data_IF_169075674131
#
_entry.id   IF_169075674131
#
_cell.length_a   1.000
_cell.length_b   1.000
_cell.length_c   1.000
_cell.angle_alpha   90.00
_cell.angle_beta   90.00
_cell.angle_gamma   90.00
#
_symmetry.space_group_name_H-M   'P 1'
#
loop_
_entity.id
_entity.type
_entity.pdbx_description
1 polymer ?
#
# COMPACT_ATOMS: atom_id res chain seq x y z
N UNK A 1 27.68 -23.80 1.52
CA UNK A 1 26.87 -23.62 0.25
C UNK A 1 26.51 -22.42 -0.03
N UNK A 2 27.09 -21.49 -0.22
CA UNK A 2 26.63 -19.86 -0.58
C UNK A 2 24.84 -19.45 -0.90
N UNK A 3 24.40 -20.58 -1.94
CA UNK A 3 23.53 -20.25 -2.50
C UNK A 3 22.09 -20.77 -1.68
N UNK A 4 22.39 -21.85 -0.69
CA UNK A 4 21.40 -21.99 -0.15
C UNK A 4 21.42 -21.12 1.15
N UNK A 5 22.42 -19.95 1.38
CA UNK A 5 22.53 -19.09 2.66
C UNK A 5 21.77 -18.09 1.96
N UNK A 6 21.32 -18.14 0.35
CA UNK A 6 20.84 -16.96 -0.36
C UNK A 6 19.35 -17.08 -0.28
N UNK A 7 19.00 -18.36 -0.68
CA UNK A 7 17.83 -19.04 -0.86
C UNK A 7 17.07 -18.69 0.26
N UNK A 8 17.50 -19.05 1.52
CA UNK A 8 17.13 -19.30 2.91
C UNK A 8 16.57 -17.48 3.56
N UNK A 9 18.03 -16.59 2.94
CA UNK A 9 18.08 -15.35 3.37
C UNK A 9 16.40 -14.93 2.83
N UNK A 10 16.55 -14.62 1.32
CA UNK A 10 15.00 -14.68 0.28
C UNK A 10 13.80 -14.73 0.98
N UNK A 11 14.26 -16.07 1.46
CA UNK A 11 12.79 -16.76 2.25
C UNK A 11 12.24 -16.03 3.05
N UNK A 12 13.03 -15.94 4.29
CA UNK A 12 12.41 -15.05 5.58
C UNK A 12 12.54 -13.95 5.65
N UNK A 13 13.21 -13.05 4.44
CA UNK A 13 12.65 -11.36 4.04
C UNK A 13 11.51 -11.19 3.26
N UNK A 14 11.11 -12.36 2.34
CA UNK A 14 9.56 -12.76 1.83
C UNK A 14 8.50 -12.74 2.92
N UNK A 15 8.82 -13.69 3.99
CA UNK A 15 8.00 -13.80 5.39
C UNK A 15 7.96 -12.56 5.81
N UNK A 16 8.62 -11.89 5.68
CA UNK A 16 8.97 -10.33 6.57
C UNK A 16 8.21 -9.34 5.95
N UNK A 17 8.22 -9.66 4.52
CA UNK A 17 7.41 -8.77 3.64
C UNK A 17 5.78 -9.18 3.79
N UNK A 18 5.39 -9.63 4.64
CA UNK A 18 3.64 -10.13 4.01
C UNK A 18 3.33 -9.48 5.75
N UNK A 19 2.19 -8.52 4.95
CA UNK A 19 1.77 -7.94 6.24
C UNK A 19 1.13 -8.87 7.47
N UNK A 20 0.87 -8.32 8.69
CA UNK A 20 0.75 -8.53 10.00
C UNK A 20 1.74 -9.98 10.04
N UNK A 21 3.34 -10.09 9.83
CA UNK A 21 3.83 -11.42 10.15
C UNK A 21 5.24 -11.09 10.41
N UNK A 22 5.51 -11.21 11.39
CA UNK A 22 6.84 -10.71 11.51
C UNK A 22 7.77 -12.51 11.85
N UNK A 23 8.92 -13.04 10.77
CA UNK A 23 9.83 -14.05 11.25
C UNK A 23 11.20 -14.02 11.73
N UNK A 24 11.76 -14.41 12.59
CA UNK A 24 12.93 -14.22 13.26
C UNK A 24 13.85 -16.05 12.49
N UNK A 25 15.35 -15.84 12.45
CA UNK A 25 15.40 -17.13 12.39
C UNK A 25 16.68 -17.01 12.88
N UNK A 26 17.11 -18.09 14.28
CA UNK A 26 18.41 -18.84 14.81
C UNK A 26 18.65 -20.17 13.73
N UNK A 27 19.91 -20.10 14.30
CA UNK A 27 20.91 -20.85 13.55
C UNK A 27 21.30 -21.89 15.07
N UNK A 28 20.80 -23.25 15.43
CA UNK A 28 21.17 -24.06 16.28
C UNK A 28 22.15 -25.30 15.81
N UNK A 29 22.84 -25.75 16.94
CA UNK A 29 23.32 -27.09 16.03
C UNK A 29 22.39 -28.39 16.20
N UNK A 30 22.82 -28.63 14.45
CA UNK A 30 21.95 -29.91 14.28
C UNK A 30 22.10 -31.30 15.28
N UNK A 31 21.38 -32.19 15.13
CA UNK A 31 21.15 -33.55 15.52
C UNK A 31 22.28 -34.33 15.35
N UNK A 32 23.25 -34.32 14.07
CA UNK A 32 24.22 -34.65 13.91
C UNK A 32 25.51 -34.34 13.68
N UNK A 33 26.81 -34.31 14.29
CA UNK A 33 28.06 -33.72 13.85
C UNK A 33 28.33 -32.95 12.50
N UNK A 34 28.62 -31.43 12.38
CA UNK A 34 28.44 -31.06 10.82
C UNK A 34 27.06 -30.75 10.17
N UNK A 35 26.18 -30.59 11.28
CA UNK A 35 25.04 -30.41 10.62
C UNK A 35 24.34 -28.84 11.31
N UNK A 36 23.48 -27.93 11.01
CA UNK A 36 23.48 -26.70 11.58
C UNK A 36 21.49 -27.26 11.76
N UNK A 37 20.59 -26.83 12.63
CA UNK A 37 19.35 -26.43 12.71
C UNK A 37 18.87 -25.28 12.75
N UNK A 38 17.87 -25.41 11.27
CA UNK A 38 16.87 -23.48 11.29
C UNK A 38 16.18 -23.52 12.41
N UNK A 39 16.16 -22.70 12.99
CA UNK A 39 15.01 -22.42 14.05
C UNK A 39 14.23 -21.14 13.42
N UNK A 40 12.93 -21.25 12.93
CA UNK A 40 12.07 -19.59 12.22
C UNK A 40 10.96 -19.73 13.25
N UNK A 41 11.00 -18.73 13.82
CA UNK A 41 9.94 -18.03 14.85
C UNK A 41 9.64 -17.06 13.74
N UNK A 42 7.61 -17.66 13.76
CA UNK A 42 7.00 -16.71 12.70
C UNK A 42 5.56 -15.97 14.15
N UNK A 43 5.55 -14.72 14.34
CA UNK A 43 4.60 -13.98 14.82
C UNK A 43 3.37 -13.93 14.19
N UNK A 44 2.26 -13.88 14.49
CA UNK A 44 1.54 -12.28 13.51
C UNK A 44 1.35 -11.20 14.72
N UNK A 45 1.43 -10.48 13.60
CA UNK A 45 1.18 -8.99 14.16
C UNK A 45 -0.30 -8.90 14.41
N UNK A 46 -0.46 -7.35 14.79
CA UNK A 46 -1.95 -6.54 14.37
C UNK A 46 -2.66 -7.26 13.37
N UNK A 47 -4.13 -7.66 13.28
CA UNK A 47 -4.74 -7.71 12.18
C UNK A 47 -4.98 -6.24 11.66
N UNK A 48 -5.55 -5.59 12.72
CA UNK A 48 -5.67 -3.59 12.16
C UNK A 48 -4.61 -2.81 12.59
N UNK A 49 -4.52 -2.02 11.86
CA UNK A 49 -3.50 -0.91 11.88
C UNK A 49 -3.93 0.11 11.21
N UNK A 50 -3.39 1.12 12.18
CA UNK A 50 -4.02 2.57 11.25
C UNK A 50 -3.11 3.74 11.44
N UNK A 51 -3.24 4.59 11.16
CA UNK A 51 -2.91 6.30 10.66
C UNK A 51 -3.59 7.13 11.09
N UNK A 52 -4.03 8.24 11.65
CA UNK A 52 -4.11 9.59 11.19
C UNK A 52 -3.18 10.58 11.32
N UNK A 53 -3.36 11.32 10.83
CA UNK A 53 -2.19 12.79 10.33
C UNK A 53 -3.21 13.62 9.82
N UNK A 54 -2.64 15.20 10.55
CA UNK A 54 -3.22 16.31 9.97
C UNK A 54 -1.43 16.95 9.17
N UNK A 55 -2.15 17.61 8.29
CA UNK A 55 -1.26 18.52 7.72
C UNK A 55 -1.47 20.31 7.52
N UNK A 56 -0.67 20.89 6.32
CA UNK A 56 -0.91 22.08 5.81
C UNK A 56 -0.28 21.75 4.17
N UNK A 57 0.17 20.65 3.88
CA UNK A 57 0.38 20.84 2.38
C UNK A 57 -0.89 20.76 1.41
N UNK A 58 -1.98 20.87 1.65
CA UNK A 58 -2.73 21.42 0.62
C UNK A 58 -2.80 22.02 -0.23
N UNK A 59 -3.66 21.77 -1.23
CA UNK A 59 -3.22 23.10 -2.38
C UNK A 59 -4.03 24.23 -2.04
N UNK A 60 -3.65 25.80 -2.43
CA UNK A 60 -4.17 26.90 -2.27
C UNK A 60 -5.62 27.17 -2.36
N UNK A 61 -5.85 26.43 -4.02
CA UNK A 61 -7.27 26.72 -4.14
C UNK A 61 -8.37 25.23 -3.69
N UNK A 62 -7.78 24.51 -2.98
CA UNK A 62 -8.83 23.33 -2.47
C UNK A 62 -8.95 23.44 -0.82
N UNK A 63 -8.07 24.24 -0.19
CA UNK A 63 -7.51 23.99 1.37
C UNK A 63 -6.27 23.65 1.65
N UNK A 64 -5.68 24.44 2.14
CA UNK A 64 -4.19 24.23 2.85
C UNK A 64 -4.13 23.13 4.20
N UNK A 65 -4.80 23.03 5.15
CA UNK A 65 -5.26 21.82 5.43
C UNK A 65 -5.82 20.94 5.33
N UNK A 66 -5.36 19.51 5.89
CA UNK A 66 -5.69 18.65 5.41
C UNK A 66 -5.08 17.35 6.73
N UNK A 67 -6.14 16.67 6.65
CA UNK A 67 -6.83 15.93 7.77
C UNK A 67 -6.53 14.44 7.05
N UNK A 68 -6.01 13.14 7.08
CA UNK A 68 -5.91 11.92 6.69
C UNK A 68 -6.09 10.89 8.12
N UNK A 69 -6.79 9.66 7.36
CA UNK A 69 -7.38 8.68 8.35
C UNK A 69 -6.86 7.29 6.95
N UNK A 70 -6.12 6.61 7.59
CA UNK A 70 -5.77 5.14 6.70
C UNK A 70 -6.09 4.29 8.17
N UNK A 71 -6.70 3.26 7.67
CA UNK A 71 -6.79 1.98 7.89
C UNK A 71 -6.58 0.88 7.28
N UNK A 72 -6.13 -0.35 8.05
CA UNK A 72 -5.35 -1.38 7.35
C UNK A 72 -5.53 -2.58 7.85
N UNK A 73 -6.33 -3.39 6.91
CA UNK A 73 -6.50 -5.44 8.08
C UNK A 73 -5.36 -5.80 7.34
N UNK A 74 -4.47 -6.63 7.83
CA UNK A 74 -3.47 -6.86 7.81
C UNK A 74 -3.66 -8.64 8.05
N UNK A 75 -3.23 -9.86 6.40
CA UNK A 75 -4.02 -10.88 6.47
C UNK A 75 -5.21 -11.31 7.02
N UNK A 76 -6.33 -10.46 6.55
CA UNK A 76 -7.69 -10.90 6.94
C UNK A 76 -7.98 -12.60 6.43
N UNK A 77 -7.23 -12.60 5.33
CA UNK A 77 -7.77 -14.16 5.12
C UNK A 77 -7.14 -14.94 5.76
N UNK A 78 -5.27 -14.62 6.31
CA UNK A 78 -4.36 -16.05 6.51
C UNK A 78 -3.72 -16.21 5.67
N UNK A 79 -3.32 -15.71 4.23
CA UNK A 79 -2.67 -15.68 3.24
C UNK A 79 -1.43 -14.78 2.75
N UNK A 80 -1.80 -13.78 3.44
CA UNK A 80 -0.28 -12.73 3.35
C UNK A 80 -1.62 -11.60 2.75
N UNK A 81 -2.78 -11.78 2.48
CA UNK A 81 -3.06 -10.62 1.85
C UNK A 81 -2.91 -9.32 3.01
N UNK A 82 -3.71 -8.34 2.33
CA UNK A 82 -3.79 -6.66 2.93
C UNK A 82 -4.98 -6.21 2.53
N UNK A 83 -5.81 -5.49 3.07
CA UNK A 83 -7.16 -4.77 2.25
C UNK A 83 -6.61 -3.16 2.96
N UNK A 84 -6.80 -2.06 2.56
CA UNK A 84 -6.69 -0.59 3.09
C UNK A 84 -7.15 0.36 2.58
N UNK A 85 -8.09 0.86 3.91
CA UNK A 85 -8.91 1.68 3.51
C UNK A 85 -8.63 3.29 3.24
N UNK A 86 -8.48 4.26 2.63
CA UNK A 86 -7.48 5.72 3.36
C UNK A 86 -9.02 6.94 2.73
N UNK A 87 -8.47 7.95 3.70
CA UNK A 87 -9.74 9.15 3.63
C UNK A 87 -8.71 10.39 3.47
N UNK A 88 -9.10 11.01 2.88
CA UNK A 88 -7.86 13.09 3.36
C UNK A 88 -9.07 13.76 2.92
N UNK A 89 -9.12 14.62 3.55
CA UNK A 89 -10.51 15.62 3.69
C UNK A 89 -9.80 17.31 4.19
N UNK A 90 -9.87 18.49 2.88
CA UNK A 90 -9.31 19.34 3.12
C UNK A 90 -10.53 20.13 3.03
N UNK A 91 -10.52 21.47 2.92
CA UNK A 91 -11.85 22.03 2.73
C UNK A 91 -12.79 22.18 1.24
N UNK A 92 -12.00 22.07 0.37
CA UNK A 92 -12.56 21.43 -0.78
C UNK A 92 -11.72 20.36 -1.59
N UNK A 93 -11.69 19.51 -1.01
CA UNK A 93 -11.36 18.20 -1.39
C UNK A 93 -11.56 17.05 -0.52
N UNK A 94 -12.15 16.32 -0.62
CA UNK A 94 -12.58 14.82 -0.07
C UNK A 94 -11.96 13.92 -0.86
N UNK A 95 -11.09 12.80 -0.68
CA UNK A 95 -10.61 11.41 -1.05
C UNK A 95 -10.71 10.17 -0.40
N UNK A 96 -11.96 9.28 -1.02
CA UNK A 96 -12.04 8.24 -0.65
C UNK A 96 -10.97 7.12 -1.01
N UNK A 97 -10.27 6.26 -0.80
CA UNK A 97 -9.25 5.51 -1.39
C UNK A 97 -9.59 3.59 -1.20
N UNK A 98 -9.57 2.76 -1.29
CA UNK A 98 -9.93 1.46 -1.05
C UNK A 98 -8.59 0.55 -1.60
N UNK A 99 -7.62 -0.59 -1.32
CA UNK A 99 -6.55 -0.91 -2.23
C UNK A 99 -6.58 -2.24 -1.29
N UNK A 100 -5.98 -3.49 -2.32
CA UNK A 100 -6.06 -4.86 -1.70
C UNK A 100 -5.13 -5.67 -2.43
N UNK A 101 -4.22 -6.10 -2.09
CA UNK A 101 -3.17 -6.70 -2.53
C UNK A 101 -3.45 -8.02 -1.64
N UNK A 102 -2.53 -8.97 -2.93
CA UNK A 102 -3.12 -10.18 -2.83
C UNK A 102 -2.22 -10.99 -3.04
N UNK A 103 -1.03 -12.13 -2.46
CA UNK A 103 0.08 -12.71 -2.78
C UNK A 103 -0.53 -13.98 -3.24
N UNK A 104 0.23 -13.94 -4.83
CA UNK A 104 -0.18 -15.19 -5.84
C UNK A 104 0.94 -16.44 -5.56
N UNK A 105 1.93 -16.07 -5.11
CA UNK A 105 3.03 -17.30 -4.96
C UNK A 105 3.73 -16.61 -3.69
N UNK A 106 4.43 -18.25 -3.42
CA UNK A 106 5.50 -18.42 -2.34
C UNK A 106 7.05 -17.33 -3.27
N UNK A 107 7.03 -17.12 -3.96
CA UNK A 107 8.04 -16.45 -4.73
C UNK A 107 7.95 -14.86 -4.70
N UNK A 108 7.14 -14.67 -4.16
CA UNK A 108 6.61 -13.08 -3.72
C UNK A 108 5.85 -12.23 -5.04
N UNK A 109 5.24 -13.06 -5.91
CA UNK A 109 4.20 -12.61 -6.91
C UNK A 109 2.95 -11.92 -6.38
N UNK A 110 2.56 -10.94 -6.51
CA UNK A 110 1.75 -10.20 -5.68
C UNK A 110 0.70 -9.12 -6.64
N UNK A 111 -0.74 -9.62 -6.57
CA UNK A 111 -1.85 -9.04 -7.29
C UNK A 111 -1.97 -7.42 -6.09
N UNK A 112 -2.40 -6.21 -7.22
CA UNK A 112 -2.94 -5.37 -6.38
C UNK A 112 -3.67 -4.47 -7.15
N UNK A 113 -4.87 -4.38 -6.58
CA UNK A 113 -5.85 -3.69 -7.12
C UNK A 113 -6.57 -2.56 -6.49
N UNK A 114 -6.58 -1.31 -6.69
CA UNK A 114 -6.94 -0.06 -6.34
C UNK A 114 -8.14 0.45 -6.40
N UNK A 115 -8.44 1.45 -5.84
CA UNK A 115 -10.04 2.59 -6.59
C UNK A 115 -10.04 3.53 -5.70
N UNK A 116 -9.80 4.55 -6.56
CA UNK A 116 -10.57 5.78 -5.79
C UNK A 116 -11.13 6.55 -5.96
N UNK A 117 -12.06 7.70 -5.43
CA UNK A 117 -13.12 8.67 -5.38
C UNK A 117 -12.47 9.99 -4.79
N UNK A 118 -12.32 11.19 -5.82
CA UNK A 118 -12.11 12.52 -5.31
C UNK A 118 -12.94 13.43 -5.81
N UNK A 119 -13.76 14.24 -4.75
CA UNK A 119 -14.51 15.53 -4.84
C UNK A 119 -13.88 16.45 -4.95
N UNK A 120 -13.47 17.53 -5.34
CA UNK A 120 -13.31 18.77 -5.00
C UNK A 120 -14.45 19.44 -5.57
N UNK A 121 -14.15 21.09 -5.17
CA UNK A 121 -14.59 21.89 -5.23
C UNK A 121 -13.67 23.29 -5.09
N UNK A 122 -13.64 24.47 -5.31
CA UNK A 122 -12.52 25.73 -5.79
C UNK A 122 -12.84 26.54 -4.87
N UNK A 123 -12.40 26.86 -3.87
CA UNK A 123 -13.26 27.90 -2.57
C UNK A 123 -11.94 29.33 -3.42
N UNK A 124 -11.73 29.50 -3.95
CA UNK A 124 -10.91 31.11 -4.39
C UNK A 124 -11.80 32.23 -4.35
N UNK A 125 -12.22 33.49 -3.86
CA UNK A 125 -12.64 34.26 -3.76
C UNK A 125 -12.86 34.53 -5.51
N UNK A 126 -11.82 34.82 -6.11
CA UNK A 126 -11.84 35.40 -7.49
C UNK A 126 -12.75 34.56 -8.50
N UNK A 127 -12.86 32.95 -8.23
CA UNK A 127 -13.33 31.90 -8.97
C UNK A 127 -14.78 31.52 -7.99
N UNK A 128 -15.26 32.00 -7.48
CA UNK A 128 -16.79 31.67 -6.41
C UNK A 128 -17.97 31.80 -7.39
N UNK A 129 -17.77 32.93 -8.42
CA UNK A 129 -18.88 33.46 -9.64
C UNK A 129 -19.25 32.04 -10.40
N UNK A 130 -18.09 31.08 -10.86
CA UNK A 130 -17.54 29.78 -11.87
C UNK A 130 -18.03 28.79 -11.09
N UNK A 131 -18.50 28.54 -9.45
CA UNK A 131 -18.36 27.34 -8.69
C UNK A 131 -17.61 26.12 -9.74
N UNK A 132 -16.79 26.48 -9.56
CA UNK A 132 -15.84 24.97 -10.13
C UNK A 132 -15.62 23.74 -9.19
N UNK A 133 -16.22 22.81 -9.62
CA UNK A 133 -16.28 21.63 -9.11
C UNK A 133 -16.01 20.55 -10.14
N UNK A 134 -15.43 19.20 -9.28
CA UNK A 134 -15.38 18.26 -10.68
C UNK A 134 -15.26 16.80 -9.17
N UNK A 135 -15.28 15.65 -10.05
CA UNK A 135 -15.15 14.51 -9.16
C UNK A 135 -13.83 13.73 -10.34
N UNK A 136 -13.11 12.93 -9.49
CA UNK A 136 -12.66 11.99 -10.25
C UNK A 136 -12.64 10.41 -9.93
N UNK A 137 -12.43 9.76 -10.84
CA UNK A 137 -13.02 7.98 -10.38
C UNK A 137 -11.55 7.54 -10.70
N UNK A 138 -10.49 6.77 -10.04
CA UNK A 138 -9.33 5.87 -10.57
C UNK A 138 -10.12 4.17 -10.31
N UNK A 139 -9.31 3.46 -10.60
CA UNK A 139 -9.43 2.25 -10.81
C UNK A 139 -7.55 1.72 -11.54
N UNK A 140 -7.45 0.64 -10.54
CA UNK A 140 -6.00 0.19 -10.67
C UNK A 140 -6.15 -1.26 -10.60
N UNK A 141 -5.28 -2.01 -11.24
CA UNK A 141 -4.50 -3.72 -11.20
C UNK A 141 -3.39 -3.66 -11.73
N UNK A 142 -2.58 -4.51 -11.16
CA UNK A 142 -1.09 -4.50 -11.13
C UNK A 142 -0.70 -5.74 -10.31
N UNK A 143 0.75 -5.72 -11.28
CA UNK A 143 0.99 -7.20 -10.53
C UNK A 143 2.47 -6.45 -10.06
N UNK A 144 3.03 -7.06 -9.12
CA UNK A 144 4.19 -6.58 -8.39
C UNK A 144 4.96 -7.79 -8.11
N UNK A 145 6.81 -7.73 -8.46
CA UNK A 145 7.76 -8.90 -8.31
C UNK A 145 8.52 -8.61 -8.03
N UNK A 146 9.35 -9.35 -6.58
CA UNK A 146 10.53 -8.94 -6.24
C UNK A 146 11.62 -9.96 -6.83
N UNK A 147 12.32 -9.47 -7.69
CA UNK A 147 13.31 -10.37 -8.66
C UNK A 147 14.79 -9.99 -8.09
N UNK A 148 15.23 -9.25 -7.21
CA UNK A 148 16.35 -9.35 -6.19
C UNK A 148 15.66 -8.85 -5.09
N UNK A 149 15.48 -10.03 -4.02
CA UNK A 149 15.44 -10.09 -2.23
C UNK A 149 16.77 -9.91 -1.61
N UNK A 150 17.16 -9.15 -1.26
CA UNK A 150 18.23 -9.15 -0.10
C UNK A 150 18.73 -8.64 0.84
N UNK A 151 19.25 -8.69 1.95
CA UNK A 151 19.52 -7.40 2.73
C UNK A 151 20.20 -6.16 2.02
N UNK A 152 21.67 -6.50 1.33
CA UNK A 152 22.14 -5.54 0.28
C UNK A 152 21.69 -4.95 -0.71
N UNK A 153 20.64 -5.85 -1.72
CA UNK A 153 20.25 -5.16 -2.85
C UNK A 153 18.70 -5.60 -2.73
N UNK A 154 17.87 -5.08 -3.43
CA UNK A 154 16.78 -5.26 -3.90
C UNK A 154 16.08 -4.82 -5.12
N UNK A 155 15.52 -5.23 -5.38
CA UNK A 155 15.09 -5.20 -7.20
C UNK A 155 13.67 -5.18 -7.40
N UNK A 156 12.79 -4.72 -7.58
CA UNK A 156 10.90 -4.89 -7.39
C UNK A 156 10.99 -4.64 -9.09
N UNK A 157 9.79 -5.02 -9.78
CA UNK A 157 9.40 -5.27 -10.86
C UNK A 157 7.70 -5.05 -10.61
N UNK A 158 7.23 -4.11 -11.64
CA UNK A 158 5.94 -3.79 -10.97
C UNK A 158 5.13 -3.39 -12.69
N UNK A 159 4.22 -3.72 -13.08
CA UNK A 159 3.43 -3.56 -13.74
C UNK A 159 1.87 -3.45 -13.38
N UNK A 160 1.59 -2.12 -13.86
CA UNK A 160 0.35 -1.58 -13.47
C UNK A 160 -0.60 -0.96 -14.41
N UNK A 161 -1.59 -0.96 -14.60
CA UNK A 161 -2.96 -0.88 -15.38
C UNK A 161 -3.71 -0.23 -14.72
N UNK A 162 -3.55 1.71 -14.83
CA UNK A 162 -4.95 2.38 -14.53
C UNK A 162 -6.04 3.06 -15.24
N UNK A 163 -7.19 2.75 -15.46
CA UNK A 163 -8.09 3.52 -15.95
C UNK A 163 -8.44 5.23 -14.44
N UNK A 164 -8.62 6.08 -15.55
CA UNK A 164 -8.95 7.71 -14.38
C UNK A 164 -9.84 7.89 -15.41
N UNK A 165 -11.37 8.04 -14.84
CA UNK A 165 -12.59 9.17 -15.46
C UNK A 165 -12.74 10.12 -14.53
N UNK A 166 -12.50 11.60 -15.46
CA UNK A 166 -12.44 12.60 -14.67
C UNK A 166 -13.84 13.43 -15.06
N UNK A 167 -14.94 13.88 -14.61
CA UNK A 167 -16.19 14.82 -14.58
C UNK A 167 -15.85 16.55 -13.80
N UNK A 168 -15.71 16.97 -15.10
CA UNK A 168 -15.77 18.50 -14.05
C UNK A 168 -17.36 19.69 -14.82
N UNK A 169 -17.40 20.33 -13.37
CA UNK A 169 -18.68 20.78 -13.97
C UNK A 169 -18.18 22.58 -13.71
N UNK A 170 -18.43 23.28 -14.99
CA UNK A 170 -18.58 25.00 -14.67
C UNK A 170 -19.58 25.40 -14.99
N UNK A 171 -20.52 25.39 -13.93
CA UNK A 171 -21.88 26.74 -13.78
C UNK A 171 -21.18 27.33 -14.94
N UNK A 172 -21.63 27.99 -16.49
CA UNK A 172 -21.47 28.89 -16.49
C UNK A 172 -22.17 29.85 -17.02
N UNK A 173 -22.01 30.77 -16.57
CA UNK A 173 -22.66 32.33 -16.52
C UNK A 173 -23.30 32.24 -17.97
N UNK A 174 -25.01 31.76 -17.99
CA UNK A 174 -26.04 32.58 -19.04
C UNK A 174 -26.31 34.15 -19.12
#
# INVERSE_FOLDING_TARGET
DVYKRQDLERALLLINDQPGVSAQSALDMGSEPGTSRLLINARKGPLVSGNLSADNYGNRSTGTARANAQVSLNDPLGIGDQLSIGLSKSTGTDIVGASYSLPLNASGLRLNAAGSYLRYEVDQEQFRPLDLRGNARSGSLGLSYPVIRSRLQNLNLSATYEYKALEDEAIGIN
#
